data_IF_294322963354
#
_entry.id   IF_294322963354
#
_cell.length_a   1.000
_cell.length_b   1.000
_cell.length_c   1.000
_cell.angle_alpha   90.00
_cell.angle_beta   90.00
_cell.angle_gamma   90.00
#
_symmetry.space_group_name_H-M   'P 1'
#
loop_
_entity.id
_entity.type
_entity.pdbx_description
1 polymer ?
#
# COMPACT_ATOMS: atom_id res chain seq x y z
N UNK A 1 -13.41 -9.39 13.02
CA UNK A 1 -13.45 -9.14 11.78
C UNK A 1 -12.35 -9.81 10.76
N UNK A 2 -12.62 -9.54 9.69
CA UNK A 2 -11.70 -10.23 8.39
C UNK A 2 -10.88 -8.72 8.18
N UNK A 3 -9.50 -9.32 7.74
CA UNK A 3 -8.27 -8.89 7.40
C UNK A 3 -8.20 -8.52 6.10
N UNK A 4 -7.39 -7.87 5.41
CA UNK A 4 -7.12 -8.35 4.05
C UNK A 4 -6.01 -9.93 3.58
N UNK A 5 -5.32 -10.38 4.77
CA UNK A 5 -5.26 -11.31 4.37
C UNK A 5 -6.03 -12.20 3.88
N UNK A 6 -7.12 -12.48 4.11
CA UNK A 6 -8.17 -13.75 3.97
C UNK A 6 -7.95 -13.09 2.39
N UNK A 7 -7.88 -12.25 1.54
CA UNK A 7 -7.67 -12.38 0.06
C UNK A 7 -6.23 -12.67 -0.65
N UNK A 8 -5.14 -12.06 0.31
CA UNK A 8 -3.82 -12.39 0.33
C UNK A 8 -3.63 -13.77 0.51
N UNK A 9 -3.97 -14.82 0.89
CA UNK A 9 -3.87 -16.20 1.44
C UNK A 9 -4.74 -17.05 0.55
N UNK A 10 -5.62 -16.25 -0.47
CA UNK A 10 -6.37 -16.98 -1.49
C UNK A 10 -5.77 -17.14 -3.38
N UNK A 11 -5.14 -18.36 -2.94
CA UNK A 11 -4.30 -18.31 -4.13
C UNK A 11 -4.86 -18.82 -5.49
N UNK A 12 -6.57 -18.97 -5.34
CA UNK A 12 -7.48 -19.87 -6.17
C UNK A 12 -7.74 -18.76 -7.13
N UNK A 13 -8.63 -17.50 -6.66
CA UNK A 13 -9.04 -16.85 -7.31
C UNK A 13 -8.55 -15.40 -7.44
N UNK A 14 -8.02 -14.73 -8.77
CA UNK A 14 -7.32 -13.70 -8.57
C UNK A 14 -8.12 -12.43 -8.53
N UNK A 15 -7.77 -11.52 -7.67
CA UNK A 15 -9.22 -10.42 -7.32
C UNK A 15 -9.72 -10.05 -9.02
N UNK A 16 -10.94 -9.37 -9.28
CA UNK A 16 -11.78 -8.48 -10.70
C UNK A 16 -10.37 -7.15 -10.32
N UNK A 17 -9.94 -6.37 -11.39
CA UNK A 17 -9.54 -5.54 -11.53
C UNK A 17 -10.34 -4.48 -10.80
N UNK A 18 -11.72 -4.08 -10.99
CA UNK A 18 -12.20 -3.55 -10.60
C UNK A 18 -12.42 -3.43 -8.71
N UNK A 19 -12.66 -4.79 -8.39
CA UNK A 19 -12.98 -5.01 -6.93
C UNK A 19 -10.88 -4.52 -6.10
N UNK A 20 -10.27 -5.07 -6.68
CA UNK A 20 -8.92 -4.56 -6.84
C UNK A 20 -8.76 -3.03 -6.74
N UNK A 21 -9.37 -2.09 -7.91
CA UNK A 21 -8.84 -0.71 -7.99
C UNK A 21 -9.51 -0.11 -7.03
N UNK A 22 -10.87 -0.66 -6.68
CA UNK A 22 -11.67 -0.13 -5.19
C UNK A 22 -11.38 -0.04 -3.93
N UNK A 23 -10.55 -1.43 -3.77
CA UNK A 23 -9.94 -1.83 -2.69
C UNK A 23 -8.66 -0.54 -2.28
N UNK A 24 -7.90 -0.75 -3.54
CA UNK A 24 -6.31 -0.14 -3.43
C UNK A 24 -6.85 1.17 -3.43
N UNK A 25 -7.91 2.22 -3.97
CA UNK A 25 -8.74 3.47 -3.51
C UNK A 25 -8.43 4.07 -2.07
N UNK A 26 -9.69 2.92 -1.92
CA UNK A 26 -10.47 3.43 -0.34
C UNK A 26 -9.24 3.12 0.61
N UNK A 27 -8.03 2.61 0.75
CA UNK A 27 -7.18 2.34 1.31
C UNK A 27 -5.80 3.34 1.19
N UNK A 28 -5.73 3.99 0.01
CA UNK A 28 -5.24 5.20 -0.38
C UNK A 28 -6.16 6.42 0.60
N UNK A 29 -7.34 6.23 0.15
CA UNK A 29 -7.66 7.29 1.02
C UNK A 29 -7.50 7.66 2.26
N UNK A 30 -7.63 5.99 3.12
CA UNK A 30 -7.45 6.45 4.46
C UNK A 30 -6.01 6.99 4.88
N UNK A 31 -4.76 5.73 4.01
CA UNK A 31 -4.02 6.61 4.24
C UNK A 31 -3.40 8.34 4.22
N UNK A 32 -3.70 8.84 2.80
CA UNK A 32 -3.81 10.14 2.76
C UNK A 32 -4.41 10.82 3.63
N UNK A 33 -5.31 10.18 4.78
CA UNK A 33 -6.24 11.14 5.47
C UNK A 33 -5.26 11.17 6.60
N UNK A 34 -4.45 10.13 6.97
CA UNK A 34 -3.66 9.65 8.02
C UNK A 34 -2.42 10.33 7.93
N UNK A 35 -1.78 10.54 7.02
CA UNK A 35 -0.41 11.55 6.58
C UNK A 35 -1.33 13.00 6.86
N UNK A 36 -1.98 13.52 6.47
CA UNK A 36 -2.54 15.09 6.35
C UNK A 36 -2.99 15.23 7.89
N UNK A 37 -2.74 14.23 8.76
CA UNK A 37 -2.94 14.62 10.23
C UNK A 37 -1.43 14.53 10.74
N UNK A 38 -0.68 14.53 10.20
CA UNK A 38 0.94 14.12 10.11
C UNK A 38 1.42 13.03 11.21
N UNK A 39 0.76 12.08 10.64
CA UNK A 39 0.96 10.67 11.28
C UNK A 39 1.75 9.54 10.13
N UNK A 40 2.47 8.95 10.97
CA UNK A 40 3.12 8.15 10.13
C UNK A 40 3.03 6.23 11.01
N UNK A 41 2.26 5.40 9.93
CA UNK A 41 2.16 3.91 10.38
C UNK A 41 3.23 3.23 10.87
N UNK A 42 4.34 2.96 10.28
CA UNK A 42 5.21 2.47 10.41
C UNK A 42 4.69 0.80 9.87
N UNK A 43 4.02 0.22 10.00
CA UNK A 43 3.70 -1.42 10.23
C UNK A 43 2.22 -1.64 9.58
N UNK A 44 2.50 -0.88 8.11
CA UNK A 44 1.18 -1.04 6.97
C UNK A 44 1.48 -2.71 6.64
N UNK A 45 0.58 -3.62 6.44
CA UNK A 45 0.64 -4.57 6.17
C UNK A 45 -0.84 -4.80 5.86
N UNK A 46 -0.94 -6.50 4.96
CA UNK A 46 -2.42 -7.03 4.91
C UNK A 46 -3.05 -7.17 5.98
N UNK A 47 -2.14 -7.81 7.69
CA UNK A 47 -3.43 -7.82 8.55
C UNK A 47 -4.08 -6.73 9.01
N UNK A 48 -2.93 -5.31 8.75
CA UNK A 48 -3.70 -4.46 9.46
C UNK A 48 -4.34 -3.32 8.67
N UNK A 49 -4.91 -4.40 7.56
CA UNK A 49 -6.05 -3.50 6.77
C UNK A 49 -7.50 -4.72 7.01
N UNK A 50 -8.13 -3.86 7.94
CA UNK A 50 -9.57 -4.29 8.15
C UNK A 50 -10.79 -4.70 6.73
N UNK A 51 -11.35 -5.68 7.07
CA UNK A 51 -12.30 -5.55 5.14
C UNK A 51 -13.78 -5.61 6.12
N UNK A 52 -14.32 -4.96 5.82
CA UNK A 52 -15.88 -4.93 6.40
C UNK A 52 -16.79 -4.98 5.22
N UNK A 53 -17.92 -5.75 5.52
CA UNK A 53 -18.96 -6.20 4.28
C UNK A 53 -20.63 -5.62 5.09
N UNK A 54 -21.10 -4.98 5.19
CA UNK A 54 -22.33 -4.50 6.07
C UNK A 54 -23.31 -5.83 5.41
N UNK A 55 -23.76 -6.42 6.02
CA UNK A 55 -25.11 -7.38 5.63
C UNK A 55 -25.94 -6.33 5.06
N UNK A 56 -26.24 -7.33 3.25
CA UNK A 56 -27.32 -6.18 2.65
C UNK A 56 -26.95 -5.38 1.99
N UNK A 57 -25.65 -5.31 1.82
CA UNK A 57 -24.83 -3.76 1.37
C UNK A 57 -24.09 -4.07 -0.11
N UNK A 58 -24.26 -5.25 -0.08
CA UNK A 58 -23.48 -6.01 -1.64
C UNK A 58 -21.77 -5.11 -1.62
N UNK A 59 -21.05 -4.28 -0.67
CA UNK A 59 -19.94 -3.73 -0.39
C UNK A 59 -19.22 -4.24 0.45
N UNK A 60 -17.80 -4.07 0.15
CA UNK A 60 -16.89 -4.30 1.50
C UNK A 60 -15.90 -3.18 1.32
N UNK A 61 -15.94 -2.30 2.63
CA UNK A 61 -15.11 -1.34 3.25
C UNK A 61 -13.54 -2.09 3.57
N UNK A 62 -12.77 -1.23 2.99
CA UNK A 62 -11.32 -1.45 3.88
C UNK A 62 -10.84 -0.33 4.53
N UNK A 63 -10.44 -0.54 6.01
CA UNK A 63 -10.11 0.50 6.64
C UNK A 63 -8.86 0.32 7.51
N UNK A 64 -7.71 1.21 7.48
CA UNK A 64 -6.22 1.21 8.41
C UNK A 64 -7.12 0.72 9.52
N UNK A 65 -5.84 -0.19 10.23
CA UNK A 65 -5.88 -0.39 11.26
C UNK A 65 -4.45 -0.86 12.51
N UNK A 66 -4.34 -0.74 13.60
CA UNK A 66 -3.29 -1.36 14.33
C UNK A 66 -2.15 0.04 14.56
N UNK A 67 -2.47 0.63 15.15
CA UNK A 67 -1.89 1.90 15.23
C UNK A 67 -0.64 1.87 16.46
N UNK A 68 -0.55 0.84 16.65
CA UNK A 68 0.87 0.48 17.76
C UNK A 68 2.34 0.96 17.70
N UNK A 69 2.40 1.48 16.49
CA UNK A 69 3.81 1.77 15.63
C UNK A 69 3.70 3.25 15.40
N UNK A 70 2.52 3.81 15.72
CA UNK A 70 2.45 5.00 14.83
C UNK A 70 3.13 6.01 15.17
N UNK A 71 3.30 7.30 14.94
CA UNK A 71 4.24 8.24 15.36
C UNK A 71 3.78 9.58 14.39
N UNK A 72 4.08 10.82 15.36
CA UNK A 72 3.81 12.23 14.90
C UNK A 72 5.19 12.31 14.21
N UNK A 73 5.09 13.27 12.95
CA UNK A 73 6.28 13.63 12.33
C UNK A 73 7.02 14.30 12.47
N UNK A 74 6.47 15.31 13.62
CA UNK A 74 7.10 16.75 14.79
C UNK A 74 7.78 16.03 15.78
N UNK A 75 7.40 14.63 15.77
CA UNK A 75 8.15 13.90 17.24
C UNK A 75 9.45 13.72 16.92
N UNK A 76 9.99 13.64 15.75
CA UNK A 76 11.30 13.07 14.92
C UNK A 76 12.55 13.46 16.05
N UNK A 77 12.69 14.17 16.60
CA UNK A 77 13.77 14.70 18.04
C UNK A 77 13.80 12.84 18.98
N UNK A 78 13.24 11.97 18.63
CA UNK A 78 13.05 11.27 19.61
C UNK A 78 13.88 10.09 19.38
N UNK A 79 14.65 8.97 19.35
CA UNK A 79 15.28 8.00 19.01
C UNK A 79 14.84 7.34 17.92
N UNK A 80 15.29 8.05 16.72
CA UNK A 80 14.60 7.03 15.50
C UNK A 80 14.87 5.60 15.30
N UNK A 81 13.95 4.59 15.24
CA UNK A 81 14.58 3.16 15.01
C UNK A 81 13.51 2.24 14.23
N UNK A 82 14.24 1.49 13.67
CA UNK A 82 13.16 0.49 12.53
C UNK A 82 12.54 -0.23 13.13
N UNK A 83 11.02 -0.01 12.62
CA UNK A 83 10.11 -1.02 13.15
C UNK A 83 9.02 -1.06 12.33
N UNK A 84 8.16 -2.22 12.47
CA UNK A 84 6.99 -2.71 11.12
C UNK A 84 7.49 -3.96 11.00
N UNK A 85 6.99 -4.52 9.80
CA UNK A 85 6.90 -5.83 9.39
C UNK A 85 8.09 -6.25 8.23
N UNK A 86 9.07 -6.84 8.61
CA UNK A 86 10.62 -6.74 7.75
C UNK A 86 10.10 -6.64 5.97
N UNK A 87 9.25 -7.85 5.45
CA UNK A 87 9.13 -7.57 3.87
C UNK A 87 8.40 -6.48 3.54
N UNK A 88 7.86 -5.60 4.39
CA UNK A 88 7.10 -4.34 4.03
C UNK A 88 7.97 -3.19 4.19
N UNK A 89 9.33 -3.31 4.55
CA UNK A 89 9.18 -2.29 5.20
C UNK A 89 10.19 -1.64 4.10
N UNK A 90 10.46 -0.20 3.74
CA UNK A 90 10.63 0.56 3.14
C UNK A 90 12.41 0.69 3.09
N UNK A 91 13.48 0.72 1.82
CA UNK A 91 14.64 0.88 1.96
C UNK A 91 15.49 1.53 3.20
N UNK A 92 14.91 2.27 3.02
CA UNK A 92 15.12 3.57 3.78
C UNK A 92 15.68 3.79 5.44
N UNK A 93 14.66 2.73 5.85
CA UNK A 93 14.35 2.21 7.68
C UNK A 93 16.06 1.02 7.89
N UNK A 94 16.33 0.70 6.83
CA UNK A 94 18.11 -0.47 6.98
C UNK A 94 19.03 0.51 6.59
N UNK A 95 19.01 2.35 6.52
CA UNK A 95 20.18 3.32 6.06
C UNK A 95 20.10 3.62 7.69
N UNK A 96 21.55 4.13 7.49
CA UNK A 96 22.19 4.57 8.86
C UNK A 96 22.76 5.94 8.51
N UNK A 97 22.23 7.12 8.64
CA UNK A 97 20.98 7.59 9.89
C UNK A 97 19.54 6.98 8.71
N UNK A 98 18.66 6.50 9.56
CA UNK A 98 16.89 6.45 9.38
C UNK A 98 16.81 7.36 8.89
N UNK A 99 16.18 8.14 7.89
CA UNK A 99 15.16 8.55 6.99
C UNK A 99 13.59 8.10 6.97
N UNK A 100 13.20 8.91 8.60
CA UNK A 100 11.53 8.58 8.55
C UNK A 100 10.72 9.96 8.20
N UNK A 101 9.88 9.00 7.54
CA UNK A 101 9.64 10.00 6.97
C UNK A 101 7.33 9.38 6.56
N UNK A 102 6.49 9.92 6.09
CA UNK A 102 5.39 9.33 5.46
C UNK A 102 5.42 8.84 4.51
N UNK A 103 6.54 8.42 3.49
CA UNK A 103 6.92 7.90 2.42
C UNK A 103 6.73 6.39 2.82
N UNK A 104 7.33 5.72 3.89
CA UNK A 104 7.49 5.20 4.36
C UNK A 104 6.26 3.71 4.26
N UNK A 105 5.51 4.22 4.37
CA UNK A 105 3.64 3.58 4.19
C UNK A 105 3.34 3.50 3.07
N UNK A 106 3.37 4.55 2.34
CA UNK A 106 3.11 4.55 0.86
C UNK A 106 4.03 3.22 0.31
N UNK A 107 5.24 3.04 0.32
CA UNK A 107 6.08 1.71 0.21
C UNK A 107 5.95 0.45 0.81
N UNK A 108 5.45 0.09 2.12
CA UNK A 108 4.38 -0.06 2.31
C UNK A 108 3.21 -0.58 1.93
N UNK A 109 2.45 0.20 1.69
CA UNK A 109 1.20 -0.11 0.30
C UNK A 109 1.42 -0.47 -0.63
N UNK A 110 2.22 -0.14 -1.06
CA UNK A 110 3.23 -0.67 -2.82
C UNK A 110 2.86 -2.18 -2.83
N UNK A 111 4.39 -2.87 -1.91
CA UNK A 111 4.02 -4.06 -1.49
C UNK A 111 2.97 -4.81 -1.01
N UNK A 112 1.98 -4.57 -0.12
CA UNK A 112 1.00 -4.80 0.10
C UNK A 112 0.19 -5.10 -0.94
N UNK A 113 0.00 -4.29 -1.82
CA UNK A 113 -0.74 -4.57 -3.10
C UNK A 113 -0.40 -5.50 -4.44
N UNK A 114 0.92 -5.71 -4.23
CA UNK A 114 2.10 -6.48 -4.73
C UNK A 114 1.90 -7.76 -4.44
N UNK A 115 1.62 -7.85 -3.22
CA UNK A 115 1.41 -9.00 -2.40
C UNK A 115 0.08 -9.82 -2.54
N UNK A 116 -0.92 -9.07 -2.76
CA UNK A 116 -2.25 -9.13 -2.84
C UNK A 116 -2.39 -9.62 -4.64
N UNK A 117 -1.64 -9.53 -5.62
CA UNK A 117 -1.37 -9.90 -6.86
C UNK A 117 -1.04 -11.73 -7.10
N UNK A 118 0.52 -10.97 -6.14
CA UNK A 118 1.74 -12.12 -6.78
C UNK A 118 1.28 -13.34 -5.78
N UNK A 119 1.00 -13.04 -4.61
CA UNK A 119 0.94 -13.38 -3.33
C UNK A 119 2.56 -13.97 -3.10
N UNK A 120 3.47 -13.21 -3.30
CA UNK A 120 5.02 -13.12 -3.37
C UNK A 120 5.32 -11.90 -2.74
N UNK A 121 6.48 -12.07 -1.39
CA UNK A 121 7.36 -10.70 -1.73
C UNK A 121 7.96 -10.54 -2.38
N UNK A 122 8.93 -9.90 -3.10
CA UNK A 122 9.82 -9.11 -3.88
C UNK A 122 11.23 -9.34 -2.75
N UNK A 123 11.08 -8.88 -1.78
CA UNK A 123 12.34 -9.52 -0.67
C UNK A 123 11.69 -9.55 0.39
N UNK A 124 11.94 -10.88 1.03
CA UNK A 124 11.36 -11.43 1.84
C UNK A 124 12.62 -12.68 3.10
N UNK A 125 13.60 -11.89 3.25
CA UNK A 125 15.05 -12.66 3.85
C UNK A 125 14.61 -13.28 5.49
N UNK A 126 15.55 -14.17 6.04
CA UNK A 126 15.46 -14.67 7.49
C UNK A 126 15.38 -13.67 8.62
N UNK A 127 16.50 -12.73 8.36
CA UNK A 127 16.66 -11.95 9.18
C UNK A 127 16.66 -10.37 8.99
N UNK A 128 17.08 -9.38 9.59
CA UNK A 128 17.08 -7.98 9.21
C UNK A 128 18.47 -7.63 8.58
N UNK A 129 19.47 -8.25 8.71
CA UNK A 129 21.24 -8.35 7.57
C UNK A 129 20.57 -8.48 6.80
N UNK A 130 20.53 -9.94 6.34
CA UNK A 130 20.15 -10.56 5.19
C UNK A 130 19.11 -9.34 4.03
N UNK A 131 17.90 -8.88 4.81
CA UNK A 131 16.79 -8.33 4.11
C UNK A 131 17.96 -7.03 4.26
N UNK A 132 18.31 -6.65 4.52
CA UNK A 132 19.00 -5.11 4.54
C UNK A 132 20.39 -5.24 2.99
N UNK A 133 21.18 -6.61 3.72
CA UNK A 133 21.70 -6.77 2.57
C UNK A 133 21.51 -6.71 0.91
N UNK A 134 19.93 -7.09 1.09
CA UNK A 134 19.59 -7.91 -0.34
C UNK A 134 18.92 -6.65 -1.10
N UNK A 135 18.05 -5.44 -0.47
CA UNK A 135 17.21 -4.23 -0.54
C UNK A 135 18.92 -3.24 -0.84
N UNK A 136 20.03 -3.48 -0.43
CA UNK A 136 21.25 -2.90 -0.90
C UNK A 136 21.72 -2.70 -2.10
N UNK A 137 21.77 -4.41 -2.67
CA UNK A 137 22.41 -4.69 -3.95
C UNK A 137 21.00 -4.58 -4.90
N UNK A 138 19.65 -4.15 -4.74
CA UNK A 138 18.50 -3.86 -5.53
C UNK A 138 18.59 -2.63 -5.84
N UNK A 139 18.22 -1.98 -7.05
CA UNK A 139 18.30 -0.70 -7.53
C UNK A 139 16.52 -0.50 -7.72
N UNK A 140 15.57 -1.31 -7.78
CA UNK A 140 14.24 -1.31 -7.82
C UNK A 140 13.85 -2.35 -7.28
N UNK A 141 12.46 -2.59 -7.32
CA UNK A 141 11.25 -3.75 -7.84
C UNK A 141 11.11 -4.03 -9.21
N UNK A 142 11.76 -4.95 -9.71
CA UNK A 142 11.21 -5.68 -10.52
C UNK A 142 9.46 -6.10 -11.00
N UNK A 143 9.03 -5.57 -12.44
CA UNK A 143 7.27 -6.12 -12.78
C UNK A 143 7.50 -7.66 -12.33
N UNK A 144 6.52 -8.14 -11.31
CA UNK A 144 6.25 -9.15 -11.35
C UNK A 144 5.20 -9.81 -12.60
N UNK A 145 5.38 -11.22 -13.35
CA UNK A 145 4.96 -11.38 -14.30
C UNK A 145 3.68 -11.32 -14.44
N UNK A 146 3.00 -11.51 -13.08
CA UNK A 146 1.15 -11.64 -12.95
C UNK A 146 1.04 -10.33 -13.32
N UNK A 147 1.58 -9.07 -13.25
CA UNK A 147 0.87 -7.83 -13.68
C UNK A 147 1.02 -7.35 -14.79
N UNK A 148 0.07 -7.59 -15.67
CA UNK A 148 0.10 -7.23 -17.12
C UNK A 148 -0.88 -5.93 -16.87
N UNK A 149 -1.42 -5.51 -16.40
CA UNK A 149 -1.78 -3.71 -16.61
C UNK A 149 -0.56 -3.32 -16.32
N UNK A 150 -0.58 -2.11 -17.95
CA UNK A 150 0.87 -0.98 -17.92
C UNK A 150 0.44 -0.09 -16.86
N UNK A 151 -0.82 0.28 -16.87
CA UNK A 151 -1.37 1.51 -15.81
C UNK A 151 -1.07 1.09 -14.42
N UNK A 152 -1.46 0.27 -13.81
CA UNK A 152 -0.91 -0.33 -12.83
C UNK A 152 0.12 -0.72 -12.35
N UNK A 153 0.85 -1.21 -13.05
CA UNK A 153 2.35 -1.16 -12.81
C UNK A 153 2.84 -0.04 -12.34
N UNK A 154 2.55 1.18 -13.49
CA UNK A 154 3.32 2.18 -13.58
C UNK A 154 2.97 3.33 -11.83
N UNK A 155 1.88 2.90 -11.60
CA UNK A 155 1.32 3.71 -10.20
C UNK A 155 2.17 2.59 -8.76
N UNK A 156 2.17 1.18 -8.95
CA UNK A 156 2.80 0.57 -8.40
C UNK A 156 4.26 0.59 -8.07
N UNK A 157 5.00 1.06 -9.32
CA UNK A 157 6.56 1.07 -9.36
C UNK A 157 6.98 2.96 -8.67
N UNK A 158 5.75 3.74 -8.79
CA UNK A 158 6.13 5.28 -8.27
C UNK A 158 6.08 4.81 -7.04
N UNK A 159 5.31 4.13 -6.24
CA UNK A 159 5.18 3.66 -4.89
C UNK A 159 6.04 3.10 -4.39
N UNK A 160 6.48 2.10 -5.07
CA UNK A 160 8.02 1.55 -4.76
C UNK A 160 9.26 1.51 -5.37
N UNK A 161 9.01 3.05 -5.65
CA UNK A 161 10.72 3.86 -5.91
C UNK A 161 11.33 3.74 -4.09
N UNK A 162 12.73 3.60 -4.81
CA UNK A 162 13.29 3.26 -3.30
C UNK A 162 14.52 5.28 -3.38
N UNK A 163 14.31 6.10 -4.13
CA UNK A 163 14.41 7.41 -3.68
C UNK A 163 13.15 8.04 -3.15
N UNK A 164 13.07 8.45 -1.93
CA UNK A 164 12.15 8.92 -0.83
C UNK A 164 11.52 10.22 -1.61
N UNK A 165 12.42 11.07 -2.63
CA UNK A 165 11.83 12.47 -3.33
C UNK A 165 11.27 11.97 -4.05
N UNK A 166 11.40 11.31 -4.75
CA UNK A 166 10.84 10.00 -6.22
C UNK A 166 10.00 9.62 -5.91
N UNK A 167 9.42 8.92 -4.51
CA UNK A 167 8.14 7.86 -4.14
C UNK A 167 7.30 9.34 -4.37
N UNK A 168 6.09 8.45 -5.02
CA UNK A 168 4.66 9.21 -5.15
C UNK A 168 4.26 9.27 -3.25
N UNK A 169 2.85 10.24 -2.76
CA UNK A 169 2.44 10.19 -1.70
C UNK A 169 0.90 10.07 -2.02
N UNK A 170 0.54 9.88 -0.80
CA UNK A 170 -1.16 9.11 -1.30
C UNK A 170 -1.92 9.99 -1.89
N UNK A 171 -1.77 11.68 -1.88
CA UNK A 171 -2.65 12.36 -2.72
C UNK A 171 -2.44 12.16 -4.10
N UNK A 172 -1.42 11.97 -4.65
CA UNK A 172 -0.93 11.99 -5.92
C UNK A 172 -1.50 10.74 -6.53
N UNK A 173 -1.06 9.73 -5.87
CA UNK A 173 -1.40 8.51 -6.00
C UNK A 173 -2.92 8.67 -6.17
N UNK A 174 -3.88 9.12 -5.66
CA UNK A 174 -5.07 9.17 -5.77
C UNK A 174 -5.45 9.59 -7.49
N UNK A 175 -4.66 10.80 -7.67
CA UNK A 175 -4.67 11.42 -8.66
C UNK A 175 -4.38 10.58 -10.03
N UNK A 176 -3.60 9.30 -10.21
CA UNK A 176 -3.13 8.73 -11.23
C UNK A 176 -3.73 7.58 -12.16
N UNK A 177 -3.84 8.23 -13.43
CA UNK A 177 -4.84 7.47 -14.18
C UNK A 177 -5.38 6.28 -13.88
N UNK A 178 -4.97 5.16 -13.44
CA UNK A 178 -5.12 3.78 -12.48
C UNK A 178 -6.44 4.40 -11.80
N UNK A 179 -6.81 5.53 -11.23
CA UNK A 179 -8.18 5.73 -10.54
C UNK A 179 -8.74 7.00 -11.01
N UNK A 180 -8.35 7.84 -12.63
CA UNK A 180 -9.01 8.74 -12.49
C UNK A 180 -8.68 7.96 -14.82
N UNK A 181 -8.28 7.30 -14.60
CA UNK A 181 -8.84 7.15 -16.15
C UNK A 181 -9.66 6.11 -16.90
N UNK A 182 -10.10 6.32 -18.10
CA UNK A 182 -11.05 5.30 -18.74
C UNK A 182 -11.80 4.40 -18.31
N UNK A 183 -10.59 3.45 -17.73
CA UNK A 183 -11.12 2.26 -17.09
C UNK A 183 -11.57 2.15 -15.63
N UNK A 184 -11.22 3.24 -15.08
CA UNK A 184 -11.96 3.78 -13.71
C UNK A 184 -13.03 4.20 -13.86
N UNK A 185 -13.35 5.09 -15.07
CA UNK A 185 -15.06 5.04 -15.47
C UNK A 185 -15.98 4.21 -15.45
N UNK A 186 -15.20 3.22 -16.35
CA UNK A 186 -15.92 2.05 -17.02
C UNK A 186 -16.10 1.20 -15.63
N UNK A 187 -14.97 1.10 -14.62
CA UNK A 187 -15.63 0.07 -13.67
C UNK A 187 -16.79 0.59 -12.47
N UNK A 188 -17.21 2.03 -12.52
CA UNK A 188 -18.21 2.67 -12.10
C UNK A 188 -19.65 1.95 -12.46
N UNK A 189 -20.36 1.16 -11.90
CA UNK A 189 -22.12 0.97 -12.71
C UNK A 189 -22.43 2.34 -12.37
N UNK A 190 -23.35 2.49 -13.34
CA UNK A 190 -24.29 3.62 -13.88
C UNK A 190 -25.10 4.03 -12.10
N UNK A 191 -25.31 3.45 -11.18
CA UNK A 191 -25.87 3.31 -10.01
C UNK A 191 -25.08 3.84 -9.07
N UNK A 192 -23.59 3.70 -9.78
CA UNK A 192 -23.03 4.20 -8.39
C UNK A 192 -22.18 5.50 -8.34
N UNK A 193 -22.77 6.18 -9.78
CA UNK A 193 -22.40 7.62 -10.23
C UNK A 193 -23.81 8.23 -10.03
N UNK A 194 -24.69 7.95 -10.02
CA UNK A 194 -25.91 7.83 -9.37
C UNK A 194 -26.00 8.89 -7.96
N UNK A 195 -25.23 7.72 -6.95
CA UNK A 195 -25.28 7.77 -5.61
C UNK A 195 -23.86 8.54 -5.47
N UNK A 196 -23.57 9.05 -6.36
CA UNK A 196 -22.13 10.17 -6.63
C UNK A 196 -22.96 11.15 -6.37
N UNK A 197 -23.58 11.79 -6.72
CA UNK A 197 -24.36 13.18 -7.04
C UNK A 197 -25.72 13.20 -5.78
N UNK A 198 -26.17 12.53 -5.22
CA UNK A 198 -27.16 12.62 -4.32
C UNK A 198 -26.95 12.90 -2.63
#
# INVERSE_FOLDING_TARGET
MKTLNIIANQYRNPLPSYTLRALMKQILEGMRAFHAAGLIHRDIKCSNILLHSPPGSGRVHAKISDFGFAKSEDQMNEQIYAAGTRPYMAPELFKTPIQLTQKVDIYSLGISFLYLITHKYPVNMPNYEDQKKKLEQLKMIERPQEIKDDILWNLLSQMLEFDINKRIIAAEALQHPYFKGIQAAIDISPEQEELSYG
#
